data_IF_156858392725
#
_entry.id   IF_156858392725
#
_cell.length_a   1.000
_cell.length_b   1.000
_cell.length_c   1.000
_cell.angle_alpha   90.00
_cell.angle_beta   90.00
_cell.angle_gamma   90.00
#
_symmetry.space_group_name_H-M   'P 1'
#
loop_
_entity.id
_entity.type
_entity.pdbx_description
1 polymer ?
#
# COMPACT_ATOMS: atom_id res chain seq x y z
N UNK A 1 -13.74 13.32 -10.87
CA UNK A 1 -13.86 12.61 -9.02
C UNK A 1 -11.86 12.69 -8.76
N UNK A 2 -11.17 13.89 -9.17
CA UNK A 2 -9.96 14.22 -8.73
C UNK A 2 -9.69 15.44 -7.77
N UNK A 3 -10.80 15.66 -6.85
CA UNK A 3 -10.43 16.97 -6.01
C UNK A 3 -9.61 16.19 -5.17
N UNK A 4 -8.38 16.81 -4.71
CA UNK A 4 -7.73 17.11 -3.30
C UNK A 4 -6.78 16.90 -3.35
N UNK A 5 -5.79 16.17 -4.46
CA UNK A 5 -4.31 15.50 -4.28
C UNK A 5 -3.32 16.56 -3.43
N UNK A 6 -3.97 17.81 -2.95
CA UNK A 6 -3.07 18.42 -2.26
C UNK A 6 -2.82 18.06 -0.86
N UNK A 7 -4.49 17.42 -0.45
CA UNK A 7 -4.38 17.69 0.76
C UNK A 7 -3.62 16.44 1.67
N UNK A 8 -4.03 14.98 0.51
CA UNK A 8 -2.92 14.05 0.80
C UNK A 8 -1.76 13.65 1.15
N UNK A 9 -0.74 15.14 -0.20
CA UNK A 9 0.41 14.97 0.25
C UNK A 9 0.53 16.03 1.55
N UNK A 10 -0.03 16.98 1.92
CA UNK A 10 -0.16 18.17 3.05
C UNK A 10 -0.02 17.26 4.57
N UNK A 11 -1.37 16.14 4.32
CA UNK A 11 -1.20 15.43 5.31
C UNK A 11 -0.07 14.36 5.89
N UNK A 12 0.45 13.69 4.20
CA UNK A 12 1.51 12.84 4.65
C UNK A 12 2.65 13.55 4.87
N UNK A 13 3.11 14.87 4.44
CA UNK A 13 4.32 15.97 5.10
C UNK A 13 4.27 16.25 6.36
N UNK A 14 3.31 16.68 6.81
CA UNK A 14 2.52 16.47 8.47
C UNK A 14 2.86 15.53 9.40
N UNK A 15 2.93 14.55 8.80
CA UNK A 15 2.77 12.96 9.35
C UNK A 15 4.88 12.01 9.62
N UNK A 16 5.19 12.68 8.47
CA UNK A 16 6.74 12.13 8.30
C UNK A 16 7.95 13.29 9.25
N UNK A 17 7.48 14.16 9.75
CA UNK A 17 8.06 14.78 10.71
C UNK A 17 8.32 14.43 11.92
N UNK A 18 7.62 13.59 12.50
CA UNK A 18 7.35 12.59 13.20
C UNK A 18 8.07 11.27 12.96
N UNK A 19 9.59 10.67 13.66
CA UNK A 19 10.32 9.64 13.82
C UNK A 19 10.77 9.12 11.71
N UNK A 20 11.93 9.32 11.90
CA UNK A 20 13.41 9.16 10.77
C UNK A 20 14.45 8.70 12.46
N UNK A 21 13.79 7.46 12.20
CA UNK A 21 14.83 6.55 12.97
C UNK A 21 14.60 5.06 12.20
N UNK A 22 15.16 4.24 11.66
CA UNK A 22 15.42 3.22 11.94
C UNK A 22 16.68 2.95 10.64
N UNK A 23 17.56 2.02 10.66
CA UNK A 23 19.18 1.79 10.36
C UNK A 23 18.79 0.47 9.90
N UNK A 24 19.84 0.61 8.44
CA UNK A 24 20.85 -0.34 7.85
C UNK A 24 20.15 -1.97 7.53
N UNK A 25 20.17 -2.09 6.15
CA UNK A 25 19.94 -3.49 5.76
C UNK A 25 21.63 -4.46 6.40
N UNK A 26 21.27 -5.37 7.15
CA UNK A 26 22.18 -6.72 7.69
C UNK A 26 22.04 -8.28 7.50
N UNK A 27 22.14 -8.69 6.96
CA UNK A 27 22.47 -10.36 6.66
C UNK A 27 21.12 -11.31 6.83
N UNK A 28 21.45 -12.00 5.36
CA UNK A 28 20.29 -12.87 5.45
C UNK A 28 21.02 -14.53 6.92
N UNK A 29 19.59 -15.32 6.90
CA UNK A 29 19.91 -16.24 7.90
C UNK A 29 19.78 -16.10 9.25
N UNK A 30 19.04 -15.89 9.92
CA UNK A 30 18.66 -15.85 11.26
C UNK A 30 17.27 -16.13 11.58
N UNK A 31 16.82 -17.21 12.27
CA UNK A 31 15.57 -17.37 12.95
C UNK A 31 14.18 -17.04 12.18
N UNK A 32 13.57 -17.57 11.40
CA UNK A 32 12.00 -17.14 11.04
C UNK A 32 11.43 -17.22 12.31
N UNK A 33 10.80 -16.11 13.11
CA UNK A 33 9.86 -15.83 13.96
C UNK A 33 8.84 -15.30 13.41
N UNK A 34 7.43 -15.68 13.12
CA UNK A 34 6.58 -15.84 12.73
C UNK A 34 5.89 -14.55 12.32
N UNK A 35 5.99 -13.41 13.41
CA UNK A 35 6.17 -12.27 13.67
C UNK A 35 7.06 -11.68 12.93
N UNK A 36 8.47 -12.15 12.24
CA UNK A 36 9.45 -11.14 11.55
C UNK A 36 8.88 -11.26 10.21
N UNK A 37 8.11 -12.07 9.56
CA UNK A 37 7.55 -12.11 8.15
C UNK A 37 6.20 -11.37 7.90
N UNK A 38 5.27 -11.04 9.17
CA UNK A 38 4.30 -10.30 8.60
C UNK A 38 4.75 -8.77 9.21
N UNK A 39 5.53 -8.60 10.01
CA UNK A 39 6.22 -7.34 10.14
C UNK A 39 6.86 -6.38 9.13
N UNK A 40 7.58 -7.41 8.52
CA UNK A 40 7.94 -6.83 7.32
C UNK A 40 7.72 -7.03 5.67
N UNK A 41 6.43 -7.99 5.76
CA UNK A 41 5.51 -7.22 5.23
C UNK A 41 4.51 -6.31 5.14
N UNK A 42 4.22 -5.47 6.68
CA UNK A 42 3.43 -4.13 6.90
C UNK A 42 4.73 -3.28 6.59
N UNK A 43 6.16 -3.30 6.66
CA UNK A 43 6.70 -2.50 5.75
C UNK A 43 6.68 -2.28 4.71
N UNK A 44 7.12 -2.95 3.85
CA UNK A 44 6.57 -3.03 2.41
C UNK A 44 5.21 -2.90 2.07
N UNK A 45 4.32 -3.05 2.54
CA UNK A 45 2.80 -2.67 2.23
C UNK A 45 2.74 -0.90 2.32
N UNK A 46 2.93 -0.41 3.68
CA UNK A 46 3.02 0.45 3.93
C UNK A 46 4.13 1.43 3.10
N UNK A 47 5.43 1.15 2.24
CA UNK A 47 6.07 1.65 1.95
C UNK A 47 5.61 1.60 0.37
N UNK A 48 5.34 0.84 -0.27
CA UNK A 48 3.59 0.80 -1.63
C UNK A 48 3.37 1.89 -1.43
N UNK A 49 2.31 1.91 -0.39
CA UNK A 49 1.20 3.24 -0.28
C UNK A 49 2.07 4.82 0.24
N UNK A 50 3.00 4.81 0.69
CA UNK A 50 3.81 5.94 0.16
C UNK A 50 4.06 6.04 -0.86
N UNK A 51 5.01 5.55 -2.16
CA UNK A 51 5.37 5.22 -3.35
C UNK A 51 3.66 5.77 -3.99
N UNK A 52 2.64 5.25 -3.34
CA UNK A 52 1.60 5.46 -4.09
C UNK A 52 0.73 7.18 -4.16
N UNK A 53 1.37 7.50 -2.65
CA UNK A 53 0.72 8.90 -1.95
C UNK A 53 1.72 9.35 -2.64
N UNK A 54 3.17 9.33 -2.88
CA UNK A 54 4.23 10.10 -3.62
C UNK A 54 4.23 10.53 -5.14
N UNK A 55 3.95 9.20 -5.80
CA UNK A 55 3.79 9.08 -7.12
C UNK A 55 2.18 9.61 -7.89
N UNK A 56 1.22 9.88 -6.89
CA UNK A 56 0.24 9.97 -7.36
C UNK A 56 -0.17 11.50 -8.65
N UNK A 57 0.67 11.74 -8.86
CA UNK A 57 0.78 12.84 -9.81
C UNK A 57 1.52 12.41 -11.35
N UNK A 58 2.37 11.06 -11.23
CA UNK A 58 2.23 10.22 -12.37
C UNK A 58 2.05 9.34 -12.08
N UNK A 59 0.35 9.01 -12.54
CA UNK A 59 -0.25 7.97 -12.46
C UNK A 59 -0.07 7.13 -13.25
N UNK A 60 0.46 7.18 -14.25
CA UNK A 60 1.81 6.33 -15.70
C UNK A 60 2.33 5.15 -14.72
N UNK A 61 2.96 6.35 -14.31
CA UNK A 61 3.96 5.31 -13.82
C UNK A 61 3.73 4.44 -12.49
N UNK A 62 2.88 5.09 -11.59
CA UNK A 62 1.91 4.47 -10.31
C UNK A 62 1.08 3.45 -11.10
N UNK A 63 0.61 3.15 -11.94
CA UNK A 63 -0.07 2.14 -12.94
C UNK A 63 1.40 0.97 -12.84
N UNK A 64 2.03 1.38 -13.59
CA UNK A 64 2.78 0.49 -14.08
C UNK A 64 3.41 -0.17 -13.09
N UNK A 65 4.31 0.15 -11.79
CA UNK A 65 4.66 0.05 -10.48
C UNK A 65 3.53 -0.83 -9.95
N UNK A 66 2.18 -0.73 -9.88
CA UNK A 66 1.68 -1.90 -9.05
C UNK A 66 1.21 -2.66 -9.76
N UNK A 67 0.56 -2.29 -11.54
CA UNK A 67 0.62 -4.02 -12.31
C UNK A 67 1.63 -4.79 -12.12
N UNK A 68 2.67 -4.58 -11.77
CA UNK A 68 3.74 -5.26 -12.26
C UNK A 68 3.79 -5.57 -10.26
N UNK A 69 3.63 -5.63 -9.52
CA UNK A 69 3.59 -6.04 -8.08
C UNK A 69 2.08 -6.94 -7.90
N UNK A 70 1.44 -6.15 -8.96
CA UNK A 70 0.16 -7.74 -9.55
C UNK A 70 0.66 -8.80 -10.03
N UNK A 71 1.30 -8.61 -10.86
CA UNK A 71 1.91 -9.94 -11.54
C UNK A 71 2.90 -10.45 -10.88
N UNK A 72 3.42 -10.18 -10.18
CA UNK A 72 4.77 -10.98 -9.03
C UNK A 72 3.13 -11.46 -7.59
N UNK A 73 2.63 -10.83 -7.28
CA UNK A 73 1.25 -11.55 -6.22
C UNK A 73 0.50 -12.55 -6.87
N UNK A 74 0.44 -13.18 -8.28
CA UNK A 74 -0.45 -13.90 -8.47
C UNK A 74 0.42 -15.02 -8.49
N UNK A 75 2.01 -15.12 -8.50
CA UNK A 75 2.70 -15.93 -8.42
C UNK A 75 2.61 -16.61 -6.56
N UNK A 76 2.18 -15.75 -5.69
CA UNK A 76 2.62 -15.78 -4.54
C UNK A 76 1.18 -16.73 -3.64
N UNK A 77 0.47 -16.63 -4.41
CA UNK A 77 -1.29 -17.37 -4.54
C UNK A 77 -2.01 -16.27 -3.85
N UNK A 78 -2.22 -14.99 -3.94
CA UNK A 78 -2.78 -13.86 -3.70
C UNK A 78 -4.53 -14.51 -4.62
N UNK A 79 -5.08 -13.86 -3.64
CA UNK A 79 -6.72 -14.23 -3.84
C UNK A 79 -7.73 -12.86 -3.96
N UNK A 80 -8.61 -12.83 -4.46
CA UNK A 80 -9.33 -11.56 -3.87
C UNK A 80 -9.78 -11.35 -2.51
N UNK A 81 -10.29 -11.99 -1.75
CA UNK A 81 -10.58 -12.17 -0.64
C UNK A 81 -9.34 -11.45 0.18
N UNK A 82 -7.78 -11.69 0.36
CA UNK A 82 -6.57 -10.98 0.73
C UNK A 82 -6.67 -9.28 0.47
N UNK A 83 -7.27 -8.83 0.08
CA UNK A 83 -7.05 -7.34 -0.49
C UNK A 83 -8.36 -6.78 0.26
N UNK A 84 -9.37 -7.47 0.46
CA UNK A 84 -10.14 -7.18 1.26
C UNK A 84 -10.12 -6.92 2.58
N UNK A 85 -9.28 -7.69 3.74
CA UNK A 85 -8.69 -7.77 4.37
C UNK A 85 -7.99 -6.57 5.04
N UNK A 86 -6.64 -6.44 3.57
CA UNK A 86 -6.15 -5.47 3.79
C UNK A 86 -6.57 -4.40 3.81
N UNK A 87 -7.50 -3.91 2.85
CA UNK A 87 -8.33 -2.57 3.16
C UNK A 87 -8.69 -2.55 4.35
N UNK A 88 -9.60 -3.14 5.13
CA UNK A 88 -10.31 -2.88 6.25
C UNK A 88 -9.35 -3.15 7.16
N UNK A 89 -8.02 -3.66 7.27
CA UNK A 89 -6.65 -3.34 8.13
C UNK A 89 -6.50 -1.99 8.13
N UNK A 90 -5.83 -1.73 6.73
CA UNK A 90 -5.16 -0.54 6.39
C UNK A 90 -6.02 0.96 7.15
N UNK A 91 -7.40 1.16 6.77
CA UNK A 91 -8.49 1.34 7.20
C UNK A 91 -8.59 1.67 8.44
N UNK A 92 -8.33 0.63 10.14
CA UNK A 92 -8.68 0.47 11.07
C UNK A 92 -6.88 1.25 11.28
N UNK A 93 -5.70 0.86 10.95
CA UNK A 93 -4.93 1.85 11.69
C UNK A 93 -4.61 2.60 11.18
N UNK A 94 -5.27 3.55 9.95
CA UNK A 94 -5.09 4.82 9.70
C UNK A 94 -6.28 5.25 10.78
N UNK A 95 -6.86 4.96 11.06
CA UNK A 95 -7.82 5.79 11.84
C UNK A 95 -7.36 5.73 13.49
N UNK A 96 -6.76 5.11 13.76
CA UNK A 96 -6.16 4.79 15.48
C UNK A 96 -5.35 5.65 15.25
N UNK A 97 -3.97 5.77 13.81
CA UNK A 97 -3.43 6.64 13.66
C UNK A 97 -3.04 7.88 14.12
N UNK A 98 -4.35 8.50 12.89
CA UNK A 98 -4.62 9.97 13.21
C UNK A 98 -6.01 10.61 13.48
N UNK A 99 -6.65 9.89 14.80
CA UNK A 99 -7.64 10.02 15.32
C UNK A 99 -8.30 11.03 15.31
N UNK A 100 -7.89 12.46 15.71
CA UNK A 100 -9.00 13.79 15.45
C UNK A 100 -9.10 14.19 13.71
N UNK A 101 -7.55 13.92 13.40
CA UNK A 101 -7.64 13.93 11.83
C UNK A 101 -8.53 12.60 10.65
N UNK A 102 -9.00 11.66 11.67
CA UNK A 102 -9.51 11.04 10.58
C UNK A 102 -10.97 11.31 10.63
N UNK A 103 -11.12 12.05 9.85
CA UNK A 103 -12.52 12.72 9.04
C UNK A 103 -13.17 12.06 8.07
N UNK A 104 -14.47 11.86 7.72
CA UNK A 104 -15.18 11.56 6.55
C UNK A 104 -14.11 11.95 5.12
N UNK A 105 -14.16 12.50 5.06
CA UNK A 105 -13.21 13.15 3.66
C UNK A 105 -11.94 12.91 3.84
N UNK A 106 -11.22 12.56 5.03
CA UNK A 106 -9.99 11.72 4.75
C UNK A 106 -10.29 10.16 4.73
N UNK A 107 -11.28 9.32 5.43
CA UNK A 107 -11.49 8.16 4.86
C UNK A 107 -11.97 7.51 3.64
N UNK A 108 -12.75 8.63 2.99
CA UNK A 108 -13.34 8.42 1.21
C UNK A 108 -12.02 8.54 0.48
N UNK A 109 -11.13 9.40 0.58
CA UNK A 109 -9.74 9.59 0.43
C UNK A 109 -9.10 8.37 0.23
N UNK A 110 -8.89 7.79 1.37
CA UNK A 110 -7.99 6.51 1.33
C UNK A 110 -8.41 5.24 0.82
N UNK A 111 -10.00 5.61 0.96
CA UNK A 111 -11.14 4.03 0.60
C UNK A 111 -10.45 4.08 -1.09
N UNK A 112 -10.69 5.18 -1.50
CA UNK A 112 -10.08 5.33 -3.11
C UNK A 112 -8.97 5.12 -3.27
N UNK A 113 -7.77 5.96 -2.79
CA UNK A 113 -6.54 5.25 -2.48
C UNK A 113 -5.98 3.76 -2.79
N UNK A 114 -7.04 3.05 -1.69
CA UNK A 114 -6.55 1.51 -1.71
C UNK A 114 -7.41 0.87 -2.95
N UNK A 115 -8.76 1.34 -3.48
CA UNK A 115 -9.64 0.68 -4.19
C UNK A 115 -8.76 0.79 -5.72
N UNK A 116 -7.97 2.36 -6.37
CA UNK A 116 -6.92 2.39 -7.44
C UNK A 116 -5.83 1.03 -7.56
N UNK A 117 -4.96 0.91 -5.86
CA UNK A 117 -4.21 0.15 -5.58
C UNK A 117 -4.58 -1.21 -6.03
N UNK A 118 -5.64 -1.54 -5.32
CA UNK A 118 -6.41 -3.26 -5.84
C UNK A 118 -6.68 -3.41 -7.09
N UNK A 119 -7.05 -2.31 -8.02
CA UNK A 119 -7.53 -2.37 -9.32
C UNK A 119 -6.27 -2.77 -10.30
N UNK A 120 -4.83 -2.19 -9.52
CA UNK A 120 -3.99 -2.42 -10.44
C UNK A 120 -3.74 -3.45 -9.98
N UNK A 121 -3.34 -3.76 -9.21
CA UNK A 121 -2.91 -5.51 -8.65
C UNK A 121 -3.81 -6.29 -9.86
N UNK A 122 -4.55 -6.05 -9.06
CA UNK A 122 -5.83 -7.15 -9.64
C UNK A 122 -5.78 -7.46 -11.41
N UNK A 123 -5.61 -6.29 -12.24
CA UNK A 123 -5.31 -6.41 -13.38
C UNK A 123 -3.71 -6.87 -13.88
N UNK A 124 -2.98 -6.89 -12.81
CA UNK A 124 -1.54 -7.23 -12.42
C UNK A 124 -1.68 -9.20 -12.42
N UNK A 125 -1.99 -9.32 -11.83
CA UNK A 125 -2.18 -11.02 -11.71
C UNK A 125 -3.34 -11.28 -12.34
N UNK A 126 -4.41 -10.87 -12.95
CA UNK A 126 -5.34 -11.33 -14.37
C UNK A 126 -4.20 -11.28 -15.46
N UNK A 127 -2.93 -10.54 -15.75
CA UNK A 127 -1.90 -10.73 -16.67
C UNK A 127 -1.30 -11.87 -16.64
N UNK A 128 -0.95 -12.16 -15.25
CA UNK A 128 0.27 -13.10 -15.41
C UNK A 128 -0.74 -14.42 -15.04
N UNK A 129 -1.41 -14.72 -14.72
CA UNK A 129 -2.70 -15.73 -15.16
C UNK A 129 -3.19 -16.05 -16.73
N UNK A 130 -3.23 -14.70 -17.42
CA UNK A 130 -3.35 -14.85 -18.65
C UNK A 130 -2.30 -15.76 -19.74
N UNK A 131 -1.07 -15.08 -19.17
CA UNK A 131 0.49 -15.62 -19.65
C UNK A 131 1.16 -16.94 -19.29
N UNK A 132 0.21 -17.31 -18.46
CA UNK A 132 1.11 -18.79 -17.69
C UNK A 132 -0.09 -20.00 -18.17
N UNK A 133 -0.97 -19.70 -19.16
CA UNK A 133 -2.02 -20.18 -20.12
C UNK A 133 -1.67 -20.59 -21.76
#
# INVERSE_FOLDING_TARGET
ILIEHKEMKTMWRKQNTVKNDVCIMHNYNEFINPNYSIKAHGEKVFNTIKIAVNTIDDLTSLYQFLNQMGYDHYKYGTRDHHFQIMGEALLSTLSEALREKWNDKTRKIWIKLFQIIEYQMKSGMERAQRENF
#
